data_IF_420843260308
#
_entry.id   IF_420843260308
#
_cell.length_a   1.000
_cell.length_b   1.000
_cell.length_c   1.000
_cell.angle_alpha   90.00
_cell.angle_beta   90.00
_cell.angle_gamma   90.00
#
_symmetry.space_group_name_H-M   'P 1'
#
loop_
_entity.id
_entity.type
_entity.pdbx_description
1 polymer ?
#
# COMPACT_ATOMS: atom_id res chain seq x y z
N UNK A 1 -30.58 -10.56 1.44
CA UNK A 1 -30.30 -9.59 2.28
C UNK A 1 -29.32 -9.62 3.77
N UNK A 2 -29.84 -11.66 4.12
CA UNK A 2 -29.01 -11.88 4.73
C UNK A 2 -27.94 -12.22 4.33
N UNK A 3 -26.90 -12.62 3.22
CA UNK A 3 -26.12 -12.83 2.53
C UNK A 3 -25.16 -12.07 2.63
N UNK A 4 -25.34 -10.63 2.17
CA UNK A 4 -24.86 -9.36 2.31
C UNK A 4 -24.59 -8.64 3.40
N UNK A 5 -25.54 -8.84 4.55
CA UNK A 5 -25.14 -8.74 5.85
C UNK A 5 -24.06 -9.72 6.38
N UNK A 6 -24.01 -11.36 6.51
CA UNK A 6 -23.30 -11.98 6.92
C UNK A 6 -21.87 -11.79 6.28
N UNK A 7 -21.35 -11.01 4.63
CA UNK A 7 -19.99 -10.42 4.43
C UNK A 7 -19.85 -9.45 5.24
N UNK A 8 -20.97 -8.52 5.25
CA UNK A 8 -20.02 -7.16 5.79
C UNK A 8 -20.09 -7.38 7.30
N UNK A 9 -20.58 -8.24 7.96
CA UNK A 9 -20.20 -8.58 9.85
C UNK A 9 -18.65 -9.43 9.63
N UNK A 10 -18.44 -10.41 8.97
CA UNK A 10 -17.22 -10.72 8.29
C UNK A 10 -15.96 -9.69 8.03
N UNK A 11 -16.43 -9.15 7.31
CA UNK A 11 -15.88 -8.29 7.11
C UNK A 11 -15.04 -7.44 7.92
N UNK A 12 -15.72 -7.02 8.63
CA UNK A 12 -15.75 -6.09 10.00
C UNK A 12 -14.91 -6.41 11.10
N UNK A 13 -15.50 -8.15 11.26
CA UNK A 13 -14.50 -8.56 12.24
C UNK A 13 -13.05 -8.99 12.14
N UNK A 14 -12.94 -9.38 10.66
CA UNK A 14 -11.56 -9.39 10.25
C UNK A 14 -10.83 -7.92 10.25
N UNK A 15 -11.37 -7.25 10.13
CA UNK A 15 -10.54 -5.96 10.11
C UNK A 15 -10.68 -5.40 11.35
N UNK A 16 -11.40 -5.93 12.37
CA UNK A 16 -11.17 -5.35 13.51
C UNK A 16 -9.84 -6.34 14.42
N UNK A 17 -9.85 -7.54 13.86
CA UNK A 17 -8.95 -8.54 14.15
C UNK A 17 -7.68 -7.90 13.52
N UNK A 18 -7.58 -7.91 12.68
CA UNK A 18 -6.28 -7.14 12.25
C UNK A 18 -5.49 -5.76 12.39
N UNK A 19 -6.56 -4.66 13.14
CA UNK A 19 -6.63 -3.81 14.01
C UNK A 19 -5.74 -4.17 15.15
N UNK A 20 -6.51 -5.08 15.91
CA UNK A 20 -5.63 -5.70 17.45
C UNK A 20 -4.45 -6.38 17.39
N UNK A 21 -4.35 -7.20 16.15
CA UNK A 21 -2.96 -7.59 16.07
C UNK A 21 -2.07 -6.54 15.42
N UNK A 22 -2.54 -5.38 14.91
CA UNK A 22 -1.47 -4.79 14.56
C UNK A 22 -0.77 -3.79 15.71
N UNK A 23 -1.81 -3.41 16.86
CA UNK A 23 -1.68 -3.03 17.73
C UNK A 23 -1.17 -3.20 18.54
N UNK A 24 -1.48 -4.79 19.07
CA UNK A 24 -0.91 -5.77 20.27
C UNK A 24 1.20 -5.70 19.28
N UNK A 25 1.14 -6.05 18.09
CA UNK A 25 2.51 -6.14 17.15
C UNK A 25 3.26 -4.54 17.57
N UNK A 26 2.20 -3.53 17.53
CA UNK A 26 3.22 -2.22 17.77
C UNK A 26 3.99 -1.84 19.62
N UNK A 27 2.82 -2.31 20.00
CA UNK A 27 3.09 -2.39 21.17
C UNK A 27 4.10 -3.41 21.68
N UNK A 28 4.56 -4.39 20.97
CA UNK A 28 5.78 -4.71 21.89
C UNK A 28 6.75 -4.47 21.01
N UNK A 29 6.81 -3.84 20.31
CA UNK A 29 8.14 -3.49 19.66
C UNK A 29 9.00 -2.16 20.77
N UNK A 30 8.52 -1.59 21.72
CA UNK A 30 8.85 -1.07 22.24
C UNK A 30 9.35 0.22 22.03
N UNK A 31 8.80 0.96 21.28
CA UNK A 31 9.37 2.25 20.39
C UNK A 31 9.53 3.53 21.06
N UNK A 32 11.06 4.01 21.31
CA UNK A 32 11.12 5.03 21.72
C UNK A 32 11.64 6.27 20.38
N UNK A 33 10.75 7.44 20.50
CA UNK A 33 11.61 8.11 19.59
C UNK A 33 12.42 9.30 20.66
N UNK A 34 13.58 9.76 19.79
CA UNK A 34 14.22 11.27 19.91
C UNK A 34 13.28 12.32 19.45
N UNK A 35 12.56 13.01 20.38
CA UNK A 35 11.68 13.88 20.11
C UNK A 35 12.02 15.42 20.25
N UNK A 36 13.41 15.63 20.32
CA UNK A 36 14.07 16.60 19.49
C UNK A 36 14.48 16.64 17.84
N UNK A 37 14.33 15.04 17.33
CA UNK A 37 14.42 14.92 16.06
C UNK A 37 13.71 14.70 15.56
N UNK A 38 12.49 14.26 15.90
CA UNK A 38 11.40 14.54 15.67
C UNK A 38 10.89 15.68 15.27
N UNK A 39 10.69 16.46 16.20
CA UNK A 39 10.61 17.97 15.79
C UNK A 39 11.32 18.67 14.57
N UNK A 40 12.85 18.43 14.81
CA UNK A 40 13.67 18.92 13.56
C UNK A 40 13.04 18.08 12.01
N UNK A 41 13.03 17.48 11.98
CA UNK A 41 12.07 16.68 11.09
C UNK A 41 11.33 17.01 10.20
N UNK A 42 10.19 16.77 11.29
CA UNK A 42 8.55 17.70 10.83
C UNK A 42 8.81 19.23 10.40
N UNK A 43 9.74 19.70 11.07
CA UNK A 43 9.83 21.16 10.57
C UNK A 43 10.48 20.84 9.53
N UNK A 44 11.20 20.32 9.31
CA UNK A 44 12.59 20.39 7.64
C UNK A 44 11.04 20.01 6.40
N UNK A 45 10.89 19.16 6.72
CA UNK A 45 9.61 18.30 5.55
C UNK A 45 8.61 19.27 5.20
N UNK A 46 8.59 20.50 6.26
CA UNK A 46 7.23 21.80 6.09
C UNK A 46 8.07 22.40 5.12
N UNK A 47 8.97 23.01 6.02
CA UNK A 47 9.53 24.15 5.01
C UNK A 47 10.46 23.79 3.58
N UNK A 48 10.25 24.58 3.27
CA UNK A 48 10.78 24.28 1.33
C UNK A 48 11.07 25.80 1.13
N UNK A 49 12.39 25.57 0.93
CA UNK A 49 13.37 24.32 0.30
C UNK A 49 14.23 23.42 1.20
N UNK A 50 14.48 21.97 1.07
CA UNK A 50 15.11 21.11 2.05
C UNK A 50 16.66 21.19 2.33
N UNK A 51 16.86 22.19 2.63
CA UNK A 51 17.88 22.65 2.93
C UNK A 51 18.89 22.30 4.04
N UNK A 52 18.03 22.02 5.22
CA UNK A 52 18.45 21.54 6.59
C UNK A 52 18.35 20.17 6.98
N UNK A 53 17.87 19.21 5.74
CA UNK A 53 18.02 17.39 6.72
C UNK A 53 19.19 16.88 6.10
N UNK A 54 19.90 17.49 4.87
CA UNK A 54 21.29 17.11 5.24
C UNK A 54 22.19 16.41 6.13
N UNK A 55 21.69 17.61 6.89
CA UNK A 55 23.03 17.13 8.38
C UNK A 55 22.38 16.60 9.31
N UNK A 56 21.02 16.25 9.04
CA UNK A 56 20.12 15.03 10.30
C UNK A 56 20.31 13.84 9.88
N UNK A 57 20.83 13.49 8.51
CA UNK A 57 20.64 12.29 8.18
C UNK A 57 20.78 11.08 8.87
N UNK A 58 22.18 11.19 9.55
CA UNK A 58 22.78 10.48 10.48
C UNK A 58 22.43 10.44 11.98
N UNK A 59 21.49 11.04 12.31
CA UNK A 59 20.85 11.58 13.86
C UNK A 59 19.86 10.22 14.03
N UNK A 60 20.21 9.73 15.25
CA UNK A 60 19.15 8.46 15.53
C UNK A 60 17.79 8.97 15.67
N UNK A 61 16.92 8.68 14.82
CA UNK A 61 15.37 9.43 15.19
C UNK A 61 14.68 8.29 16.20
N UNK A 62 14.69 7.31 16.11
CA UNK A 62 13.77 6.06 16.69
C UNK A 62 14.48 4.82 17.15
N UNK A 63 14.62 4.55 17.97
CA UNK A 63 14.58 3.10 18.46
C UNK A 63 13.82 2.15 18.86
N UNK A 64 14.03 0.71 18.52
CA UNK A 64 13.12 -0.42 18.86
C UNK A 64 13.55 -1.45 18.86
N UNK A 65 12.90 -2.57 19.88
CA UNK A 65 13.97 -3.78 19.93
C UNK A 65 15.35 -3.11 20.24
N UNK A 66 16.25 -4.22 18.81
CA UNK A 66 17.45 -4.20 19.19
C UNK A 66 18.11 -3.17 17.68
N UNK A 67 17.37 -2.31 17.82
CA UNK A 67 17.47 -1.53 16.25
C UNK A 67 16.99 0.02 16.34
N UNK A 68 17.69 0.49 15.39
CA UNK A 68 17.68 2.01 15.33
C UNK A 68 17.57 2.23 13.91
N UNK A 69 16.69 3.26 13.44
CA UNK A 69 16.62 4.06 12.36
C UNK A 69 17.13 5.50 12.34
N UNK A 70 17.83 5.51 11.76
CA UNK A 70 18.23 7.74 11.61
C UNK A 70 17.24 7.81 11.14
N UNK A 71 17.34 9.18 10.46
CA UNK A 71 16.51 10.05 9.87
C UNK A 71 16.59 9.46 8.55
N UNK A 72 18.00 9.46 8.06
CA UNK A 72 18.23 9.09 6.52
C UNK A 72 16.72 7.73 5.90
N UNK A 73 17.38 6.67 6.99
CA UNK A 73 16.74 5.22 6.74
C UNK A 73 15.17 5.52 7.32
N UNK A 74 14.74 6.67 8.10
CA UNK A 74 13.36 7.30 8.65
C UNK A 74 12.56 7.33 7.00
N UNK A 75 13.32 8.56 6.54
CA UNK A 75 12.98 9.15 5.25
C UNK A 75 13.26 8.16 3.79
N UNK A 76 13.65 7.32 4.07
CA UNK A 76 13.95 5.97 2.73
C UNK A 76 13.00 5.79 2.78
N UNK A 77 12.38 4.87 4.36
CA UNK A 77 10.90 4.10 4.29
C UNK A 77 10.01 4.68 4.70
N UNK A 78 9.85 5.87 4.13
CA UNK A 78 8.81 7.03 4.10
C UNK A 78 8.51 7.24 2.89
N UNK A 79 9.23 7.07 1.61
CA UNK A 79 9.32 7.14 0.47
C UNK A 79 8.17 5.81 -0.14
N UNK A 80 7.77 4.74 0.96
CA UNK A 80 7.08 3.55 -0.06
C UNK A 80 5.64 4.14 0.65
N UNK A 81 5.30 5.57 1.23
CA UNK A 81 4.03 6.38 1.34
C UNK A 81 3.49 6.93 0.58
N UNK A 82 2.10 6.63 0.08
CA UNK A 82 1.83 7.45 -0.80
C UNK A 82 1.37 8.63 -0.91
N UNK A 83 1.35 9.75 -1.73
CA UNK A 83 1.04 11.46 -1.76
C UNK A 83 0.06 11.77 -0.67
N UNK A 84 -1.32 10.52 -0.76
CA UNK A 84 -2.75 10.71 -0.10
C UNK A 84 -1.97 10.42 1.78
N UNK A 85 -0.52 9.37 2.05
CA UNK A 85 -0.68 8.91 3.44
C UNK A 85 0.58 10.23 4.38
N UNK A 86 1.22 10.74 2.78
CA UNK A 86 2.41 11.88 3.14
C UNK A 86 1.66 13.18 3.50
N UNK A 87 0.47 13.32 2.78
CA UNK A 87 -0.33 14.62 3.28
C UNK A 87 -1.53 14.40 4.79
N UNK A 88 -1.24 13.74 5.17
CA UNK A 88 -1.50 13.11 6.24
C UNK A 88 -0.66 13.61 7.12
N UNK A 89 0.23 13.79 7.24
CA UNK A 89 1.01 14.15 8.11
C UNK A 89 1.56 15.74 8.68
N UNK A 90 0.47 16.10 9.27
CA UNK A 90 0.33 17.68 9.57
C UNK A 90 1.13 18.18 11.22
N UNK A 91 1.27 17.17 12.24
CA UNK A 91 2.11 17.18 13.26
C UNK A 91 2.85 16.57 13.43
N UNK A 92 3.50 16.72 14.37
CA UNK A 92 4.85 15.79 14.94
C UNK A 92 4.45 14.15 15.05
N UNK A 93 2.94 14.32 15.92
CA UNK A 93 2.67 13.03 16.57
C UNK A 93 2.55 12.12 14.90
N UNK A 94 1.64 12.93 13.75
CA UNK A 94 1.13 12.26 12.74
C UNK A 94 2.72 11.63 11.95
N UNK A 95 3.56 12.34 12.22
CA UNK A 95 5.05 11.82 11.41
C UNK A 95 5.31 10.30 12.81
N UNK A 96 5.54 10.55 13.73
CA UNK A 96 5.42 9.19 14.75
C UNK A 96 4.42 8.47 14.47
N UNK A 97 3.06 8.18 14.27
CA UNK A 97 2.18 7.25 13.99
C UNK A 97 2.60 6.32 12.59
N UNK A 98 3.28 7.86 11.65
CA UNK A 98 3.70 7.13 10.70
C UNK A 98 4.78 6.31 10.29
N UNK A 99 5.36 6.78 11.12
CA UNK A 99 7.00 5.33 11.22
C UNK A 99 6.85 4.31 12.17
N UNK A 100 5.83 5.08 13.11
CA UNK A 100 5.22 3.24 13.87
C UNK A 100 4.27 2.16 13.29
N UNK A 101 3.80 3.18 12.06
CA UNK A 101 3.13 1.99 11.06
C UNK A 101 3.96 1.39 10.13
N UNK A 102 4.90 2.53 9.87
CA UNK A 102 6.20 1.24 8.79
C UNK A 102 6.85 0.86 9.90
N UNK A 103 7.54 0.80 11.22
CA UNK A 103 8.31 -0.54 11.78
C UNK A 103 7.61 -1.71 12.34
N UNK A 104 6.47 -1.36 12.46
CA UNK A 104 5.07 -2.44 12.76
C UNK A 104 5.02 -3.30 10.79
N UNK A 105 4.82 -2.78 9.61
CA UNK A 105 4.72 -3.13 8.97
C UNK A 105 6.21 -3.80 8.52
N UNK A 106 6.96 -3.33 8.97
CA UNK A 106 8.42 -4.13 8.51
C UNK A 106 8.27 -5.42 9.21
N UNK A 107 8.34 -5.59 10.43
CA UNK A 107 8.28 -6.77 11.44
C UNK A 107 7.15 -8.03 11.13
N UNK A 108 5.89 -6.93 10.50
CA UNK A 108 4.90 -8.05 10.19
C UNK A 108 5.60 -8.92 9.23
N UNK A 109 6.03 -8.18 8.03
CA UNK A 109 6.91 -8.92 7.08
C UNK A 109 7.49 -10.21 7.16
N UNK A 110 8.54 -9.47 8.67
CA UNK A 110 9.40 -10.26 8.56
C UNK A 110 8.71 -11.84 9.32
N UNK A 111 7.82 -11.51 9.76
CA UNK A 111 7.60 -12.36 10.88
C UNK A 111 6.91 -13.44 9.67
N UNK A 112 6.17 -12.83 8.48
CA UNK A 112 5.57 -13.35 7.41
C UNK A 112 6.85 -14.37 6.76
N UNK A 113 7.78 -13.75 6.34
CA UNK A 113 8.78 -14.44 5.71
C UNK A 113 8.91 -15.66 6.83
N UNK A 114 9.61 -15.41 8.18
CA UNK A 114 10.25 -17.07 9.17
C UNK A 114 8.56 -18.11 8.69
N UNK A 115 8.06 -17.27 8.86
CA UNK A 115 6.57 -18.29 9.22
C UNK A 115 6.15 -19.39 7.60
N UNK A 116 7.05 -19.01 6.32
CA UNK A 116 7.19 -19.02 5.08
C UNK A 116 5.59 -19.00 4.88
N UNK A 117 4.85 -17.59 4.93
CA UNK A 117 3.45 -17.78 4.61
C UNK A 117 3.26 -17.17 3.04
N UNK A 118 4.30 -16.77 2.88
CA UNK A 118 4.73 -17.04 1.13
C UNK A 118 4.47 -18.28 0.29
N UNK A 119 5.07 -19.40 0.65
CA UNK A 119 4.52 -21.14 0.74
C UNK A 119 3.54 -21.42 0.52
N UNK A 120 2.32 -20.36 0.42
CA UNK A 120 0.84 -20.96 0.60
C UNK A 120 0.38 -20.62 -0.99
N UNK A 121 -0.20 -21.80 -0.80
CA UNK A 121 -1.08 -21.92 -2.65
C UNK A 121 -1.71 -20.64 -2.35
N UNK A 122 -2.67 -20.35 -1.53
CA UNK A 122 -3.61 -19.52 -1.65
C UNK A 122 -3.14 -17.82 -1.70
N UNK A 123 -1.29 -17.84 -1.05
CA UNK A 123 -1.12 -16.72 -1.04
C UNK A 123 -0.75 -16.28 -2.69
N UNK A 124 -0.07 -17.35 -3.42
CA UNK A 124 0.45 -17.25 -4.37
C UNK A 124 -0.75 -16.96 -5.44
N UNK A 125 -1.90 -17.74 -5.16
CA UNK A 125 -3.34 -17.15 -6.25
C UNK A 125 -3.42 -15.81 -6.28
N UNK A 126 -3.53 -15.47 -4.73
CA UNK A 126 -3.91 -13.55 -4.40
C UNK A 126 -3.08 -12.78 -5.06
N UNK A 127 -1.20 -13.28 -5.20
CA UNK A 127 -0.51 -12.36 -6.09
C UNK A 127 -0.43 -12.82 -7.26
N UNK A 128 -0.82 -13.45 -8.05
CA UNK A 128 -1.29 -13.75 -9.36
C UNK A 128 -2.30 -12.96 -9.75
N UNK A 129 -3.16 -13.00 -8.81
CA UNK A 129 -4.45 -11.99 -9.18
C UNK A 129 -3.58 -10.65 -8.97
N UNK A 130 -3.10 -9.99 -8.10
CA UNK A 130 -2.87 -8.78 -8.10
C UNK A 130 -1.43 -8.25 -9.29
N UNK A 131 -0.88 -9.07 -9.22
CA UNK A 131 -0.17 -9.09 -10.87
C UNK A 131 -0.64 -8.65 -12.01
N UNK A 132 -1.93 -9.84 -12.15
CA UNK A 132 -2.94 -9.51 -13.36
C UNK A 132 -2.93 -7.89 -13.44
N UNK A 133 -4.20 -7.80 -12.34
CA UNK A 133 -4.05 -6.47 -12.06
C UNK A 133 -3.79 -5.24 -12.22
N UNK A 134 -2.59 -5.55 -11.99
CA UNK A 134 -1.62 -4.45 -12.00
C UNK A 134 -0.79 -4.53 -13.47
N UNK A 135 -0.70 -5.64 -14.06
CA UNK A 135 -0.20 -5.37 -15.66
C UNK A 135 -1.28 -5.25 -16.37
N UNK A 136 -2.31 -5.34 -16.15
CA UNK A 136 -4.01 -4.67 -17.03
C UNK A 136 -4.15 -3.33 -16.56
N UNK A 137 -4.04 -2.57 -15.64
CA UNK A 137 -3.80 -1.00 -15.55
C UNK A 137 -2.46 -0.68 -16.32
N UNK A 138 -1.68 -1.17 -15.93
CA UNK A 138 -0.35 -0.39 -16.75
C UNK A 138 -0.36 -0.64 -18.05
N UNK A 139 -0.86 -1.64 -18.74
CA UNK A 139 -1.39 -1.32 -20.10
C UNK A 139 -2.03 -0.38 -20.27
N UNK A 140 -3.28 -0.45 -19.78
CA UNK A 140 -4.46 0.78 -19.86
C UNK A 140 -3.91 2.09 -19.61
N UNK A 141 -2.86 2.33 -18.66
CA UNK A 141 -2.09 3.54 -18.67
C UNK A 141 -1.44 4.36 -19.89
N UNK A 142 -0.47 2.81 -20.52
CA UNK A 142 0.44 3.61 -21.23
C UNK A 142 -0.55 3.91 -22.40
N UNK A 143 -1.77 3.38 -22.75
CA UNK A 143 -2.46 3.57 -24.54
C UNK A 143 -3.19 4.81 -23.75
N UNK A 144 -3.62 4.93 -22.22
CA UNK A 144 -4.36 6.13 -22.19
C UNK A 144 -3.63 7.29 -22.26
N UNK A 145 -2.20 7.49 -21.88
CA UNK A 145 -1.14 8.77 -21.82
C UNK A 145 -0.81 8.87 -23.56
N UNK A 146 -0.80 7.90 -24.03
CA UNK A 146 -0.30 7.99 -25.73
C UNK A 146 -1.58 8.41 -26.74
N UNK A 147 -2.74 8.18 -26.09
CA UNK A 147 -3.62 9.00 -26.34
C UNK A 147 -4.17 10.27 -26.35
N UNK A 148 -3.45 10.80 -25.38
CA UNK A 148 -3.45 12.20 -24.34
C UNK A 148 -2.77 13.14 -25.44
N UNK A 149 -1.85 13.11 -26.27
CA UNK A 149 -0.80 13.49 -27.23
C UNK A 149 -1.48 14.20 -28.16
N UNK A 150 -2.88 13.44 -28.34
CA UNK A 150 -3.64 14.15 -29.62
C UNK A 150 -5.24 14.31 -29.10
N UNK A 151 -5.13 15.29 -29.05
CA UNK A 151 -6.49 16.38 -28.94
C UNK A 151 -8.05 15.85 -29.06
N UNK A 152 -8.85 15.90 -27.78
CA UNK A 152 -10.11 15.82 -27.99
C UNK A 152 -10.92 14.22 -28.17
N UNK A 153 -10.24 13.49 -27.89
CA UNK A 153 -11.25 12.48 -28.03
C UNK A 153 -11.14 11.16 -27.12
N UNK A 154 -10.74 11.41 -25.45
CA UNK A 154 -10.67 10.34 -24.58
C UNK A 154 -11.20 9.66 -24.12
N UNK A 155 -12.82 9.89 -24.28
CA UNK A 155 -13.73 8.74 -23.89
C UNK A 155 -14.07 8.07 -24.98
N UNK A 156 -14.30 8.71 -26.41
CA UNK A 156 -14.71 7.86 -27.63
C UNK A 156 -13.21 6.21 -28.04
N UNK A 157 -12.21 6.71 -27.59
CA UNK A 157 -10.55 6.04 -27.81
C UNK A 157 -10.80 4.61 -26.87
N UNK A 158 -11.12 5.11 -25.62
CA UNK A 158 -11.05 4.21 -24.51
C UNK A 158 -12.35 3.36 -25.02
N UNK A 159 -12.97 3.58 -25.46
CA UNK A 159 -14.66 2.29 -25.95
C UNK A 159 -14.42 1.96 -27.11
N UNK A 160 -13.26 2.47 -27.91
CA UNK A 160 -12.95 1.71 -29.22
C UNK A 160 -11.69 0.70 -28.93
N UNK A 161 -10.70 1.18 -28.28
CA UNK A 161 -10.10 -0.31 -27.85
C UNK A 161 -10.79 -0.78 -27.27
N UNK A 162 -11.12 -0.61 -26.07
CA UNK A 162 -11.83 -2.08 -25.48
C UNK A 162 -12.66 -2.67 -26.46
N UNK A 163 -13.50 -2.48 -27.53
CA UNK A 163 -14.22 -2.85 -28.51
C UNK A 163 -13.14 -3.80 -29.60
N UNK A 164 -11.97 -3.16 -29.78
CA UNK A 164 -11.26 -3.84 -30.36
C UNK A 164 -10.30 -4.57 -30.08
N UNK A 165 -10.30 -4.83 -28.66
CA UNK A 165 -9.63 -5.82 -27.60
C UNK A 165 -10.84 -7.33 -27.36
N UNK A 166 -12.20 -6.72 -27.65
CA UNK A 166 -12.83 -7.98 -26.90
C UNK A 166 -13.26 -8.25 -28.79
N UNK A 167 -12.97 -7.94 -29.92
CA UNK A 167 -13.23 -8.30 -30.91
C UNK A 167 -12.18 -9.29 -31.47
N UNK A 168 -11.18 -9.04 -31.22
CA UNK A 168 -9.95 -9.39 -31.21
C UNK A 168 -9.36 -10.93 -30.38
N UNK A 169 -10.16 -11.06 -29.47
CA UNK A 169 -9.74 -12.04 -28.22
C UNK A 169 -11.06 -13.11 -28.87
N UNK A 170 -10.44 -14.06 -28.79
CA UNK A 170 -11.37 -15.39 -28.40
C UNK A 170 -11.99 -15.79 -27.50
N UNK A 171 -12.86 -14.67 -27.05
CA UNK A 171 -13.65 -15.67 -25.76
C UNK A 171 -14.16 -16.82 -25.83
N UNK A 172 -13.73 -17.78 -25.11
CA UNK A 172 -14.52 -18.95 -24.81
C UNK A 172 -15.08 -18.85 -23.55
N UNK A 173 -16.39 -19.26 -23.82
CA UNK A 173 -16.79 -18.75 -22.31
C UNK A 173 -17.94 -20.74 -22.19
N UNK A 174 -16.89 -20.44 -21.17
CA UNK A 174 -17.23 -22.45 -20.59
C UNK A 174 -19.00 -22.06 -20.21
N UNK A 175 -19.62 -22.46 -20.70
CA UNK A 175 -21.50 -22.62 -20.06
C UNK A 175 -21.43 -23.40 -19.13
N UNK A 176 -20.80 -24.18 -19.32
CA UNK A 176 -20.73 -25.08 -17.97
C UNK A 176 -20.34 -24.52 -16.30
N UNK A 177 -19.04 -23.76 -16.48
CA UNK A 177 -19.10 -22.79 -15.22
C UNK A 177 -20.03 -22.23 -14.74
N UNK A 178 -20.96 -21.50 -16.41
CA UNK A 178 -22.17 -20.51 -15.44
C UNK A 178 -23.59 -21.12 -15.53
N UNK A 179 -23.57 -22.61 -15.59
CA UNK A 179 -24.81 -23.54 -14.85
C UNK A 179 -24.42 -23.42 -13.72
N UNK A 180 -23.67 -24.01 -13.21
CA UNK A 180 -23.01 -23.73 -11.63
C UNK A 180 -23.10 -22.87 -10.78
N UNK A 181 -23.45 -21.58 -10.91
CA UNK A 181 -23.28 -20.56 -10.35
C UNK A 181 -25.35 -19.80 -10.28
N UNK A 182 -25.79 -20.37 -10.71
CA UNK A 182 -27.16 -19.96 -11.14
C UNK A 182 -28.27 -21.47 -10.34
N UNK A 183 -27.80 -22.56 -9.79
CA UNK A 183 -28.40 -23.47 -9.18
C UNK A 183 -28.09 -22.93 -7.51
#
# INVERSE_FOLDING_TARGET
>A
KRESLSKAIKSFQQKQRLLEFTDSTSKSLDIVFNESMVLKLHQSIRSLPYHDIEDLHQEPLVSFMDQEWDVSKSLQKMSSLSKRQLSKIITPIDLEQSIIGLITREKLLESARKEKVFQNELFDEALSLKKDKAMIKHVLNIERNQVNIGIDSTKKNYSYFKKELLSNSSIVIDSTIIKTFIL
#
